data_IF_860452675258
#
_entry.id   IF_860452675258
#
_cell.length_a   1.000
_cell.length_b   1.000
_cell.length_c   1.000
_cell.angle_alpha   90.00
_cell.angle_beta   90.00
_cell.angle_gamma   90.00
#
_symmetry.space_group_name_H-M   'P 1'
#
loop_
_entity.id
_entity.type
_entity.pdbx_description
1 polymer ?
#
# COMPACT_ATOMS: atom_id res chain seq x y z
N UNK A 1 -15.26 -15.79 -8.94
CA UNK A 1 -15.02 -15.58 -7.52
C UNK A 1 -13.21 -14.68 -7.23
N UNK A 2 -13.12 -13.92 -8.61
CA UNK A 2 -11.56 -13.47 -8.34
C UNK A 2 -11.57 -12.15 -8.05
N UNK A 3 -13.02 -11.37 -7.50
CA UNK A 3 -13.16 -10.07 -7.81
C UNK A 3 -12.61 -9.61 -6.10
N UNK A 4 -13.31 -10.85 -5.26
CA UNK A 4 -13.44 -10.06 -3.71
C UNK A 4 -12.05 -9.56 -2.98
N UNK A 5 -11.07 -10.03 -3.19
CA UNK A 5 -9.62 -9.10 -2.72
C UNK A 5 -9.80 -7.48 -2.90
N UNK A 6 -9.80 -7.40 -4.25
CA UNK A 6 -9.82 -6.31 -4.78
C UNK A 6 -11.02 -5.41 -4.74
N UNK A 7 -11.85 -5.64 -4.48
CA UNK A 7 -13.14 -4.27 -3.88
C UNK A 7 -12.74 -4.95 -2.27
N UNK A 8 -12.31 -5.65 -1.76
CA UNK A 8 -11.97 -5.22 -0.14
C UNK A 8 -11.06 -4.26 0.08
N UNK A 9 -9.65 -4.44 -1.00
CA UNK A 9 -8.77 -3.29 -0.90
C UNK A 9 -9.54 -1.60 -1.57
N UNK A 10 -10.51 -1.67 -2.19
CA UNK A 10 -10.83 -0.36 -2.34
C UNK A 10 -11.63 -0.15 -1.16
N UNK A 11 -12.98 -0.93 -0.85
CA UNK A 11 -13.40 -0.63 0.29
C UNK A 11 -12.02 -0.11 1.46
N UNK A 12 -10.70 -0.96 1.89
CA UNK A 12 -10.15 -0.61 2.72
C UNK A 12 -9.54 1.10 2.69
N UNK A 13 -9.21 1.27 1.12
CA UNK A 13 -8.71 2.72 0.88
C UNK A 13 -9.54 3.49 0.78
N UNK A 14 -11.06 3.37 0.75
CA UNK A 14 -12.11 4.49 1.06
C UNK A 14 -12.60 4.54 2.65
N UNK A 15 -11.92 3.60 3.48
CA UNK A 15 -11.77 3.42 4.86
C UNK A 15 -10.76 4.49 5.53
N UNK A 16 -9.27 4.41 4.83
CA UNK A 16 -8.19 5.18 4.80
C UNK A 16 -8.42 6.32 4.93
N UNK A 17 -8.70 6.50 3.63
CA UNK A 17 -8.67 8.21 2.95
C UNK A 17 -10.31 8.97 3.71
N UNK A 18 -10.78 8.45 4.78
CA UNK A 18 -12.02 8.99 5.77
C UNK A 18 -11.08 9.05 6.81
N UNK A 19 -9.93 8.69 7.36
CA UNK A 19 -9.24 8.86 8.68
C UNK A 19 -8.94 9.71 9.12
N UNK A 20 -9.60 10.14 10.35
CA UNK A 20 -9.00 11.65 10.84
C UNK A 20 -7.81 11.29 11.94
N UNK A 21 -6.89 10.37 11.74
CA UNK A 21 -6.01 9.81 12.48
C UNK A 21 -4.59 10.47 12.49
N UNK A 22 -3.79 11.18 13.41
CA UNK A 22 -2.68 11.98 13.13
C UNK A 22 -2.71 13.33 13.21
N UNK A 23 -2.08 13.89 12.31
CA UNK A 23 -1.81 15.40 11.98
C UNK A 23 -1.62 15.90 10.37
N UNK A 24 -2.19 16.91 10.18
CA UNK A 24 -2.34 17.40 8.80
C UNK A 24 -1.44 17.53 8.16
N UNK A 25 0.15 17.01 8.21
CA UNK A 25 0.90 15.95 7.82
C UNK A 25 1.10 15.22 7.00
N UNK A 26 -0.02 14.07 8.27
CA UNK A 26 -0.09 12.44 7.75
C UNK A 26 -1.50 12.72 6.66
N UNK A 27 -3.06 13.41 7.32
CA UNK A 27 -3.41 13.13 6.39
C UNK A 27 -3.55 13.51 4.85
N UNK A 28 -2.68 14.74 4.80
CA UNK A 28 -2.25 15.07 3.05
C UNK A 28 -1.34 13.61 2.73
N UNK A 29 -1.25 12.81 3.49
CA UNK A 29 -0.41 11.64 2.97
C UNK A 29 -1.10 10.77 2.08
N UNK A 30 -2.24 10.61 3.01
CA UNK A 30 -3.19 9.38 2.42
C UNK A 30 -3.66 8.79 1.35
N UNK A 31 -3.52 9.70 0.32
CA UNK A 31 -3.97 8.97 -1.29
C UNK A 31 -2.62 8.72 -1.79
N UNK A 32 -1.24 8.91 -1.34
CA UNK A 32 0.09 8.32 -1.51
C UNK A 32 0.27 7.24 -0.91
N UNK A 33 -0.31 7.14 0.31
CA UNK A 33 -0.16 5.53 1.24
C UNK A 33 -1.23 4.74 0.57
N UNK A 34 -2.42 4.91 -0.02
CA UNK A 34 -2.64 3.93 -0.92
C UNK A 34 -2.33 3.49 -2.71
N UNK A 35 -1.93 4.65 -3.06
CA UNK A 35 -1.27 4.13 -4.41
C UNK A 35 0.03 3.95 -3.80
N UNK A 36 0.74 3.68 -3.10
CA UNK A 36 2.03 2.85 -2.50
C UNK A 36 1.36 1.67 -2.77
N UNK A 37 0.52 1.04 -1.64
CA UNK A 37 -0.01 -0.13 -1.49
C UNK A 37 -0.67 -0.78 -2.55
N UNK A 38 -1.24 -0.09 -3.79
CA UNK A 38 -1.76 -0.73 -4.73
C UNK A 38 -0.36 -0.94 -5.57
N UNK A 39 0.46 -0.43 -5.32
CA UNK A 39 1.93 -0.39 -6.61
C UNK A 39 2.53 -1.61 -5.93
N UNK A 40 2.65 -1.50 -4.74
CA UNK A 40 3.37 -2.86 -3.56
C UNK A 40 2.43 -4.07 -4.34
N UNK A 41 0.94 -4.40 -4.33
CA UNK A 41 0.27 -5.39 -4.59
C UNK A 41 0.99 -5.78 -5.91
N UNK A 42 0.94 -4.76 -7.08
CA UNK A 42 0.90 -5.42 -8.08
C UNK A 42 2.52 -5.60 -8.54
N UNK A 43 3.54 -4.94 -7.50
CA UNK A 43 4.69 -5.59 -7.56
C UNK A 43 4.82 -6.45 -7.60
N UNK A 44 4.32 -7.48 -5.85
CA UNK A 44 4.22 -8.46 -5.85
C UNK A 44 3.70 -9.34 -6.65
N UNK A 45 2.32 -9.06 -7.42
CA UNK A 45 2.23 -9.69 -8.47
C UNK A 45 2.76 -10.57 -9.58
N UNK A 46 3.66 -9.38 -9.71
CA UNK A 46 4.91 -9.72 -11.19
C UNK A 46 5.73 -10.63 -10.49
N UNK A 47 6.43 -10.60 -9.07
CA UNK A 47 6.85 -11.69 -8.35
C UNK A 47 6.58 -12.91 -8.57
N UNK A 48 5.45 -12.74 -8.20
CA UNK A 48 4.72 -14.34 -8.13
C UNK A 48 3.94 -15.18 -9.25
N UNK A 49 4.06 -14.38 -10.27
CA UNK A 49 3.38 -14.83 -11.28
C UNK A 49 4.03 -14.59 -12.56
N UNK A 50 5.13 -13.24 -12.62
CA UNK A 50 5.74 -13.51 -13.67
C UNK A 50 7.54 -13.33 -13.38
N UNK A 51 8.01 -13.85 -12.43
CA UNK A 51 9.41 -14.11 -11.85
C UNK A 51 9.96 -11.83 -11.90
N UNK A 52 8.85 -11.40 -11.78
CA UNK A 52 9.61 -10.02 -11.62
C UNK A 52 9.32 -9.27 -12.62
N UNK A 53 9.19 -9.78 -13.79
CA UNK A 53 8.94 -9.25 -15.34
C UNK A 53 7.69 -8.52 -15.05
N UNK A 54 8.02 -7.14 -16.17
CA UNK A 54 6.50 -6.23 -16.21
C UNK A 54 5.57 -7.33 -17.53
N UNK A 55 4.44 -6.70 -17.08
CA UNK A 55 3.67 -7.75 -18.05
C UNK A 55 2.66 -6.26 -18.31
N UNK A 56 1.55 -6.37 -19.27
CA UNK A 56 0.38 -5.72 -19.45
C UNK A 56 -0.65 -5.14 -18.27
N UNK A 57 -0.71 -6.44 -17.46
CA UNK A 57 -1.33 -6.26 -16.24
C UNK A 57 -1.07 -5.58 -15.06
N UNK A 58 0.38 -4.65 -15.38
CA UNK A 58 1.06 -3.87 -14.46
C UNK A 58 0.67 -2.77 -14.00
N UNK A 59 0.07 -2.23 -15.68
CA UNK A 59 -0.87 -0.93 -15.64
C UNK A 59 -2.15 -1.11 -15.37
N UNK A 60 -2.84 -2.25 -16.05
CA UNK A 60 -4.21 -2.30 -15.87
C UNK A 60 -4.83 -2.82 -14.88
N UNK A 61 -4.37 -3.22 -14.02
CA UNK A 61 -4.35 -3.78 -12.67
C UNK A 61 -4.74 -3.06 -11.92
N UNK A 62 -4.61 -1.91 -11.81
CA UNK A 62 -4.38 -0.59 -11.29
C UNK A 62 -6.04 0.44 -10.25
N UNK A 63 -5.66 0.08 -9.30
CA UNK A 63 -7.20 0.98 -8.60
C UNK A 63 -6.73 2.35 -8.66
N UNK A 64 -8.00 2.60 -8.72
CA UNK A 64 -8.36 4.21 -8.39
C UNK A 64 -8.66 4.70 -7.13
N UNK A 65 -7.77 5.60 -6.92
CA UNK A 65 -7.49 6.48 -5.60
C UNK A 65 -7.80 7.66 -5.43
N UNK A 66 -9.27 7.80 -5.71
CA UNK A 66 -9.83 9.22 -6.24
C UNK A 66 -9.17 10.40 -7.07
N UNK A 67 -9.01 9.81 -8.09
CA UNK A 67 -8.55 10.69 -9.30
C UNK A 67 -7.56 10.79 -9.28
N UNK A 68 -6.55 10.33 -8.00
CA UNK A 68 -5.23 10.54 -8.35
C UNK A 68 -4.42 9.25 -9.54
N UNK A 69 -3.27 9.90 -9.77
CA UNK A 69 -2.64 9.32 -10.92
C UNK A 69 -1.82 7.54 -10.21
N UNK A 70 -2.24 6.61 -11.10
CA UNK A 70 -1.29 5.27 -10.50
C UNK A 70 -0.19 5.44 -10.79
N UNK A 71 0.78 4.67 -10.08
CA UNK A 71 2.57 4.73 -9.76
C UNK A 71 2.67 3.95 -11.39
N UNK A 72 3.34 4.58 -11.86
CA UNK A 72 4.04 3.89 -13.08
C UNK A 72 5.83 4.28 -13.16
N UNK A 73 6.25 2.70 -12.92
CA UNK A 73 7.76 3.29 -13.29
C UNK A 73 8.35 3.33 -14.51
N UNK A 74 9.27 4.07 -14.47
CA UNK A 74 10.38 4.42 -15.89
C UNK A 74 10.38 2.97 -16.72
N UNK A 75 10.94 2.18 -15.96
CA UNK A 75 11.36 0.55 -16.93
C UNK A 75 10.22 0.27 -17.44
N UNK A 76 8.96 0.54 -17.05
CA UNK A 76 7.47 0.31 -17.64
C UNK A 76 7.34 0.41 -19.14
N UNK A 77 7.97 1.87 -19.87
CA UNK A 77 8.50 2.22 -20.69
C UNK A 77 9.32 1.26 -21.94
N UNK A 78 10.10 0.82 -21.00
CA UNK A 78 10.89 -0.56 -21.80
C UNK A 78 10.03 -1.65 -22.24
N UNK A 79 9.24 -2.07 -21.67
CA UNK A 79 8.45 -3.42 -21.65
C UNK A 79 7.26 -2.64 -22.46
N UNK A 80 6.95 -1.55 -22.87
CA UNK A 80 5.67 -1.44 -23.84
C UNK A 80 6.07 -1.11 -25.44
N UNK A 81 7.60 -0.66 -25.09
CA UNK A 81 8.21 -0.18 -26.68
C UNK A 81 8.41 -1.58 -27.37
N UNK A 82 8.95 -2.61 -26.67
CA UNK A 82 8.99 -3.93 -26.86
C UNK A 82 8.52 -5.34 -25.81
N UNK A 83 6.97 -5.64 -25.75
CA UNK A 83 6.61 -6.35 -25.18
C UNK A 83 7.08 -8.05 -25.00
N UNK A 84 7.47 -8.06 -25.87
CA UNK A 84 8.07 -9.35 -26.01
C UNK A 84 9.60 -9.62 -25.30
N UNK A 85 10.21 -8.64 -24.35
CA UNK A 85 11.21 -8.27 -24.00
C UNK A 85 10.58 -8.62 -22.54
N UNK A 86 12.02 -9.90 -21.78
CA UNK A 86 11.54 -9.90 -20.36
C UNK A 86 12.43 -8.51 -19.78
N UNK A 87 11.47 -7.43 -19.61
CA UNK A 87 11.90 -6.32 -18.80
C UNK A 87 11.92 -6.26 -17.12
N UNK A 88 12.67 -7.13 -16.23
CA UNK A 88 12.39 -6.96 -14.52
C UNK A 88 11.99 -5.75 -14.06
N UNK A 89 11.01 -5.67 -13.36
CA UNK A 89 10.72 -4.33 -12.25
C UNK A 89 12.01 -4.51 -11.18
N UNK A 90 12.99 -2.82 -11.37
CA UNK A 90 13.75 -2.84 -10.73
C UNK A 90 12.84 -2.02 -9.22
N UNK A 91 14.19 -3.33 -8.19
CA UNK A 91 13.80 -3.24 -6.77
C UNK A 91 15.00 -2.55 -6.25
N UNK A 92 14.91 -1.43 -5.56
CA UNK A 92 16.24 -0.62 -4.56
C UNK A 92 15.97 -0.94 -2.94
N UNK A 93 16.54 -0.46 -2.05
CA UNK A 93 16.38 -0.33 -0.73
C UNK A 93 15.36 0.75 -0.05
N UNK A 94 15.49 1.90 -1.35
CA UNK A 94 14.38 2.96 -1.17
C UNK A 94 13.26 2.63 -1.55
N UNK A 95 12.94 2.03 -2.24
CA UNK A 95 11.33 1.49 -2.95
C UNK A 95 10.97 0.35 -1.71
N UNK A 96 11.52 -0.40 -1.61
CA UNK A 96 11.47 -1.36 -0.22
C UNK A 96 11.03 -0.39 1.49
N UNK A 97 11.92 0.24 1.63
CA UNK A 97 11.58 1.37 2.65
C UNK A 97 10.28 2.18 2.59
N UNK A 98 10.02 2.90 1.47
CA UNK A 98 8.58 3.22 1.21
C UNK A 98 7.63 2.66 1.01
N UNK A 99 7.60 1.03 0.54
CA UNK A 99 6.28 0.55 0.64
C UNK A 99 6.15 -0.06 1.89
N UNK A 100 7.06 -0.17 2.66
CA UNK A 100 7.07 -0.99 4.18
C UNK A 100 6.05 0.10 4.87
N UNK A 101 7.16 1.63 4.74
CA UNK A 101 6.70 2.67 5.74
C UNK A 101 4.91 2.81 5.47
N UNK A 102 4.72 3.07 4.20
CA UNK A 102 3.23 3.44 3.32
C UNK A 102 2.15 2.55 3.64
N UNK A 103 2.93 0.79 3.98
CA UNK A 103 2.04 -0.49 4.51
C UNK A 103 1.75 -0.53 5.75
N UNK A 104 2.27 0.33 7.09
CA UNK A 104 2.86 0.17 8.26
C UNK A 104 1.49 1.13 8.49
N UNK A 105 1.83 2.47 7.97
CA UNK A 105 0.96 3.97 8.06
C UNK A 105 -0.69 3.70 7.71
N UNK A 106 -0.68 3.27 6.62
CA UNK A 106 -2.25 2.39 6.44
C UNK A 106 -2.53 1.70 7.11
N UNK A 107 -2.08 0.76 7.99
CA UNK A 107 -2.76 0.01 9.14
C UNK A 107 -3.20 0.95 9.90
N UNK A 108 -2.13 1.84 10.53
CA UNK A 108 -2.77 2.39 11.76
C UNK A 108 -4.28 3.38 11.40
N UNK A 109 -3.84 3.82 10.31
CA UNK A 109 -5.17 4.37 9.31
C UNK A 109 -6.71 3.54 9.59
N UNK A 110 -6.35 2.24 8.98
CA UNK A 110 -7.29 1.56 9.13
C UNK A 110 -7.64 0.73 10.52
N UNK A 111 -6.79 0.82 11.36
CA UNK A 111 -6.86 0.15 12.26
C UNK A 111 -8.02 0.80 13.23
N UNK A 112 -7.48 2.41 13.59
CA UNK A 112 -8.04 3.46 13.90
C UNK A 112 -9.93 3.62 13.59
N UNK A 113 -9.73 3.30 12.58
CA UNK A 113 -11.06 3.87 11.28
C UNK A 113 -11.69 2.39 12.17
N UNK A 114 -11.42 1.59 11.83
CA UNK A 114 -12.31 0.10 12.56
C UNK A 114 -12.96 0.58 13.76
N UNK A 115 -11.50 1.07 14.63
CA UNK A 115 -12.12 1.05 15.99
C UNK A 115 -13.10 2.53 16.14
N UNK A 116 -13.25 3.32 15.67
CA UNK A 116 -14.12 4.79 15.65
C UNK A 116 -15.67 4.31 15.29
N UNK A 117 -15.91 3.31 13.94
CA UNK A 117 -16.88 2.58 13.24
C UNK A 117 -17.57 1.55 13.94
N UNK A 118 -16.79 1.07 14.67
CA UNK A 118 -17.27 -0.22 15.25
C UNK A 118 -17.44 -0.71 16.40
N UNK A 119 -16.44 0.44 17.43
CA UNK A 119 -16.03 0.42 18.96
C UNK A 119 -16.57 1.75 19.36
N UNK A 120 -17.30 2.85 18.91
CA UNK A 120 -17.24 3.88 19.28
C UNK A 120 -15.87 4.87 19.99
N UNK A 121 -14.77 4.18 19.69
CA UNK A 121 -13.81 4.93 20.38
C UNK A 121 -12.79 6.09 19.46
N UNK A 122 -13.36 7.13 20.08
CA UNK A 122 -12.68 8.43 19.49
C UNK A 122 -11.77 8.89 19.61
N UNK A 123 -10.82 8.37 20.86
CA UNK A 123 -9.41 8.65 21.23
C UNK A 123 -8.60 7.77 20.26
N UNK A 124 -7.78 7.83 19.27
CA UNK A 124 -6.60 6.94 18.82
C UNK A 124 -5.68 6.41 19.98
N UNK A 125 -5.41 5.36 19.20
CA UNK A 125 -4.79 4.00 20.48
C UNK A 125 -3.42 4.98 20.01
N UNK A 126 -2.40 5.33 21.39
CA UNK A 126 -1.09 5.92 21.38
C UNK A 126 -0.48 4.82 21.87
N UNK A 127 0.29 4.34 21.30
CA UNK A 127 1.59 3.53 21.41
C UNK A 127 2.51 4.08 22.62
N UNK A 128 2.50 5.37 23.03
CA UNK A 128 3.01 6.33 23.57
C UNK A 128 1.74 6.45 25.09
N UNK A 129 0.95 5.99 24.95
CA UNK A 129 0.30 5.92 26.17
C UNK A 129 -0.20 5.04 26.40
N UNK A 130 0.11 3.74 25.62
CA UNK A 130 0.19 2.10 25.72
C UNK A 130 1.68 1.64 26.72
N UNK A 131 2.37 2.43 26.84
CA UNK A 131 3.56 2.40 26.82
C UNK A 131 4.39 0.71 26.57
N UNK A 132 3.76 -0.03 25.05
CA UNK A 132 4.08 -0.33 24.18
C UNK A 132 5.36 -0.40 22.92
N UNK A 133 6.96 -0.46 23.57
CA UNK A 133 7.86 -0.73 22.49
C UNK A 133 7.29 -1.68 21.39
N UNK A 134 7.57 -0.92 19.91
CA UNK A 134 7.37 -1.21 19.39
C UNK A 134 8.72 -2.86 18.99
N UNK A 135 8.64 -3.62 18.93
CA UNK A 135 9.78 -5.10 18.86
C UNK A 135 9.70 -5.16 17.40
N UNK A 136 10.15 -3.76 16.69
CA UNK A 136 11.21 -4.17 15.54
C UNK A 136 11.56 -5.39 15.09
N UNK A 137 12.70 -6.16 16.13
CA UNK A 137 13.58 -7.34 16.04
C UNK A 137 12.47 -8.25 15.87
N UNK A 138 11.46 -8.43 16.99
CA UNK A 138 10.72 -9.56 16.68
C UNK A 138 9.71 -9.76 15.47
N UNK A 139 9.25 -8.37 14.97
CA UNK A 139 8.36 -8.15 14.07
C UNK A 139 9.59 -8.68 12.73
N UNK A 140 10.28 -8.07 12.46
CA UNK A 140 11.01 -8.78 11.21
C UNK A 140 11.64 -9.79 11.18
N UNK A 141 11.98 -10.71 12.29
CA UNK A 141 12.11 -11.91 12.69
C UNK A 141 11.10 -13.25 12.78
N UNK A 142 10.02 -12.49 12.71
CA UNK A 142 8.87 -13.79 12.52
C UNK A 142 8.57 -14.43 14.49
N UNK A 143 9.20 -14.10 15.14
CA UNK A 143 9.37 -15.01 16.41
C UNK A 143 8.47 -14.05 17.69
#
# INVERSE_FOLDING_TARGET
>A
MKDSYKQRLKWAFLVILNSNFGNDTMQARLPQLCLDLDHARRVRNLWMHNNGNFTHRYKNDTLDVLGHTPIVVEAFKGFHRSPKTKVPFPIDAGFFEQISRSHIEALHHLHHMMQVVHFGQIRSYGYKAAKKNIDWGRILAGV
#
